data_IF_518850525453
#
_entry.id   IF_518850525453
#
_cell.length_a   1.000
_cell.length_b   1.000
_cell.length_c   1.000
_cell.angle_alpha   90.00
_cell.angle_beta   90.00
_cell.angle_gamma   90.00
#
_symmetry.space_group_name_H-M   'P 1'
#
loop_
_entity.id
_entity.type
_entity.pdbx_description
1 polymer ?
#
# COMPACT_ATOMS: atom_id res chain seq x y z
N UNK A 1 6.60 -18.45 -22.26
CA UNK A 1 7.20 -17.15 -21.82
C UNK A 1 6.23 -16.76 -20.20
N UNK A 2 6.29 -17.08 -19.24
CA UNK A 2 5.51 -16.21 -18.29
C UNK A 2 5.52 -14.83 -18.06
N UNK A 3 5.08 -13.90 -18.52
CA UNK A 3 4.97 -12.25 -18.59
C UNK A 3 4.49 -11.97 -16.87
N UNK A 4 5.65 -11.76 -16.38
CA UNK A 4 5.74 -10.89 -14.94
C UNK A 4 5.24 -9.36 -15.18
N UNK A 5 4.09 -9.27 -15.31
CA UNK A 5 3.73 -7.93 -15.45
C UNK A 5 2.51 -7.72 -14.55
N UNK A 6 2.77 -6.91 -13.55
CA UNK A 6 1.92 -5.93 -12.82
C UNK A 6 0.83 -6.58 -12.07
N UNK A 7 1.02 -6.25 -10.71
CA UNK A 7 0.38 -6.40 -9.91
C UNK A 7 -0.37 -4.97 -9.55
N UNK A 8 -0.05 -4.20 -10.08
CA UNK A 8 -0.84 -2.71 -10.42
C UNK A 8 -2.80 -3.11 -10.77
N UNK A 9 -3.04 -3.79 -10.76
CA UNK A 9 -4.61 -3.82 -11.41
C UNK A 9 -5.48 -4.55 -10.61
N UNK A 10 -4.87 -4.85 -9.11
CA UNK A 10 -6.42 -4.68 -8.00
C UNK A 10 -6.97 -3.72 -8.12
N UNK A 11 -8.51 -3.50 -7.56
CA UNK A 11 -9.77 -3.05 -7.69
C UNK A 11 -9.29 -2.02 -6.26
N UNK A 12 -8.09 -3.04 -5.52
CA UNK A 12 -8.24 -2.32 -4.42
C UNK A 12 -6.58 -1.37 -4.33
N UNK A 13 -5.82 -1.33 -5.20
CA UNK A 13 -4.75 -0.86 -4.89
C UNK A 13 -5.06 0.18 -6.10
N UNK A 14 -6.14 0.18 -6.74
CA UNK A 14 -6.49 1.57 -7.57
C UNK A 14 -7.41 2.31 -6.84
N UNK A 15 -8.07 1.91 -5.76
CA UNK A 15 -8.56 2.80 -4.89
C UNK A 15 -8.14 3.42 -3.73
N UNK A 16 -7.17 2.46 -3.20
CA UNK A 16 -5.53 3.07 -2.54
C UNK A 16 -5.02 4.57 -3.25
N UNK A 17 -4.73 4.13 -4.38
CA UNK A 17 -3.83 4.95 -5.47
C UNK A 17 -4.68 6.78 -5.36
N UNK A 18 -5.51 6.52 -6.23
CA UNK A 18 -6.71 7.58 -6.43
C UNK A 18 -7.24 8.32 -4.83
N UNK A 19 -6.93 7.95 -4.00
CA UNK A 19 -6.86 8.18 -2.67
C UNK A 19 -5.53 8.99 -2.26
N UNK A 20 -4.34 8.36 -2.53
CA UNK A 20 -3.16 8.52 -2.03
C UNK A 20 -2.81 10.05 -3.08
N UNK A 21 -3.34 9.65 -4.66
CA UNK A 21 -3.41 11.43 -5.38
C UNK A 21 -4.21 12.44 -5.14
N UNK A 22 -5.10 12.48 -4.28
CA UNK A 22 -5.94 13.62 -3.88
C UNK A 22 -5.06 13.73 -2.64
N UNK A 23 -4.30 13.10 -1.83
CA UNK A 23 -3.34 13.62 -0.43
C UNK A 23 -1.91 12.82 -0.75
N UNK A 24 -1.71 13.68 -2.01
CA UNK A 24 -0.03 13.35 -1.57
C UNK A 24 1.24 13.21 -0.71
N UNK A 25 1.08 14.07 0.82
CA UNK A 25 1.55 14.44 0.98
C UNK A 25 1.14 13.54 2.57
N UNK A 26 -0.24 12.80 2.70
CA UNK A 26 -0.43 12.15 3.91
C UNK A 26 -0.36 10.53 4.02
N UNK A 27 -0.26 10.45 4.72
CA UNK A 27 0.30 8.40 4.95
C UNK A 27 -1.55 8.54 4.88
N UNK A 28 -1.58 6.77 4.08
CA UNK A 28 -2.96 6.75 4.02
C UNK A 28 -2.84 5.35 4.63
N UNK A 29 -3.89 5.08 5.43
CA UNK A 29 -4.09 3.83 6.18
C UNK A 29 -5.69 3.22 5.78
N UNK A 30 -5.57 2.30 4.84
CA UNK A 30 -6.21 1.56 4.45
C UNK A 30 -6.40 0.61 5.21
N UNK A 31 -8.13 0.50 5.10
CA UNK A 31 -8.66 -0.56 6.12
C UNK A 31 -8.43 -1.44 5.57
N UNK A 32 -8.06 -2.93 5.77
CA UNK A 32 -8.68 -4.12 5.60
C UNK A 32 -8.78 -5.38 5.94
N UNK A 33 -10.71 -5.21 6.56
CA UNK A 33 -11.08 -5.98 7.39
C UNK A 33 -10.78 -5.30 8.70
N UNK A 34 -9.95 -6.26 10.16
CA UNK A 34 -9.73 -6.00 10.96
C UNK A 34 -8.47 -4.57 11.35
N UNK A 35 -7.41 -4.78 10.29
CA UNK A 35 -6.23 -3.97 10.11
C UNK A 35 -6.34 -2.79 9.16
N UNK A 36 -5.27 -2.18 9.66
CA UNK A 36 -5.11 -1.05 8.53
C UNK A 36 -3.39 -1.26 7.71
N UNK A 37 -3.82 -1.26 6.76
CA UNK A 37 -2.67 -1.47 5.68
C UNK A 37 -2.08 -0.12 5.03
N UNK A 38 -0.96 -0.03 5.08
CA UNK A 38 -0.33 1.07 4.35
C UNK A 38 0.37 0.33 3.08
N UNK A 39 0.20 1.00 1.67
CA UNK A 39 1.40 0.26 0.69
C UNK A 39 2.45 1.26 0.17
N UNK A 40 3.44 0.87 -0.62
CA UNK A 40 4.28 1.46 -1.25
C UNK A 40 5.38 2.48 -0.24
N UNK A 41 5.41 3.58 -0.64
CA UNK A 41 6.12 4.87 0.23
C UNK A 41 5.77 5.09 1.32
N UNK A 42 4.06 4.99 1.38
CA UNK A 42 3.59 5.25 3.08
C UNK A 42 3.92 4.20 3.92
N UNK A 43 3.92 2.99 3.48
CA UNK A 43 5.03 1.94 4.91
C UNK A 43 5.87 2.10 4.70
N UNK A 44 6.66 2.29 3.83
CA UNK A 44 8.57 2.38 4.40
C UNK A 44 8.60 3.60 4.79
N UNK A 45 7.99 4.67 4.97
CA UNK A 45 7.88 5.99 5.79
C UNK A 45 7.20 5.84 6.87
N UNK A 46 6.50 5.03 7.35
CA UNK A 46 5.84 5.06 8.67
C UNK A 46 6.13 4.10 9.51
N UNK A 47 6.54 3.01 8.83
CA UNK A 47 7.46 1.79 9.53
C UNK A 47 7.97 2.13 10.56
N UNK A 48 9.64 3.10 10.31
CA UNK A 48 10.70 3.17 11.00
C UNK A 48 9.87 4.06 12.35
N UNK A 49 8.89 5.00 12.03
CA UNK A 49 8.24 5.81 12.81
C UNK A 49 7.46 5.00 13.73
N UNK A 50 6.56 4.07 13.41
CA UNK A 50 5.53 3.79 13.97
C UNK A 50 6.02 2.09 14.78
N UNK A 51 6.95 2.09 14.29
CA UNK A 51 7.77 0.71 15.00
C UNK A 51 7.34 -0.87 14.18
N UNK A 52 6.23 -0.47 12.63
CA UNK A 52 6.03 -1.70 12.40
C UNK A 52 6.56 -2.24 11.44
N UNK A 53 6.41 -3.78 10.93
CA UNK A 53 7.51 -4.82 10.63
C UNK A 53 6.91 -4.63 9.35
N UNK A 54 7.75 -4.30 8.16
CA UNK A 54 7.39 -4.12 6.72
C UNK A 54 7.07 -5.40 6.24
N UNK A 55 6.18 -5.83 5.81
CA UNK A 55 5.43 -7.08 4.95
C UNK A 55 5.28 -7.23 3.87
N UNK A 56 6.03 -7.80 3.15
CA UNK A 56 6.06 -7.48 1.35
C UNK A 56 4.53 -8.75 0.93
N UNK A 57 3.79 -8.35 0.74
CA UNK A 57 2.42 -9.44 -0.20
C UNK A 57 3.27 -9.94 -1.00
N UNK A 58 4.04 -11.08 -1.47
CA UNK A 58 4.55 -12.09 -2.10
C UNK A 58 3.77 -12.73 -2.91
N UNK A 59 3.64 -13.34 -4.26
CA UNK A 59 3.01 -13.83 -4.85
C UNK A 59 2.78 -13.24 -6.03
#
# INVERSE_FOLDING_TARGET
MPSTEAKTDTPLMRQYLAIKSAYPHAVVFFRLGDFYEMFGDDARSASPVLGLVLTARQG
#
